data_IF_080740538695
#
_entry.id   IF_080740538695
#
_cell.length_a   1.000
_cell.length_b   1.000
_cell.length_c   1.000
_cell.angle_alpha   90.00
_cell.angle_beta   90.00
_cell.angle_gamma   90.00
#
_symmetry.space_group_name_H-M   'P 1'
#
loop_
_entity.id
_entity.type
_entity.pdbx_description
1 polymer ?
#
# COMPACT_ATOMS: atom_id res chain seq x y z
N UNK A 1 4.68 -34.78 12.64
CA UNK A 1 4.09 -33.54 12.63
C UNK A 1 3.41 -33.67 11.06
N UNK A 2 1.61 -33.13 12.20
CA UNK A 2 0.60 -32.98 11.71
C UNK A 2 0.39 -32.14 10.32
N UNK A 3 -0.02 -31.91 8.90
CA UNK A 3 -0.40 -30.28 8.24
C UNK A 3 -1.16 -29.81 8.92
N UNK A 4 -1.69 -30.28 10.01
CA UNK A 4 -3.30 -29.03 10.21
C UNK A 4 -2.08 -28.55 11.38
N UNK A 5 -1.90 -29.12 12.30
CA UNK A 5 -1.06 -28.54 13.38
C UNK A 5 -0.20 -27.05 12.91
N UNK A 6 0.43 -27.36 11.83
CA UNK A 6 1.32 -26.05 10.82
C UNK A 6 0.12 -24.78 10.63
N UNK A 7 -1.14 -25.60 10.27
CA UNK A 7 -1.97 -24.42 9.63
C UNK A 7 -2.46 -23.27 10.55
N UNK A 8 -2.51 -23.91 11.36
CA UNK A 8 -3.55 -23.20 12.99
C UNK A 8 -2.24 -22.15 13.42
N UNK A 9 -0.85 -21.80 13.03
CA UNK A 9 0.24 -21.33 13.49
C UNK A 9 0.70 -20.26 12.38
N UNK A 10 0.13 -19.76 11.69
CA UNK A 10 0.61 -19.51 10.70
C UNK A 10 1.19 -17.78 10.55
N UNK A 11 0.09 -16.95 11.30
CA UNK A 11 0.43 -16.04 11.54
C UNK A 11 0.83 -15.37 13.17
N UNK A 12 1.41 -14.47 13.42
CA UNK A 12 2.40 -14.09 14.61
C UNK A 12 1.26 -13.06 15.40
N UNK A 13 1.33 -12.99 16.51
CA UNK A 13 0.50 -12.06 17.53
C UNK A 13 1.70 -10.67 17.51
N UNK A 14 0.71 -9.65 17.51
CA UNK A 14 1.83 -8.27 17.05
C UNK A 14 2.48 -8.25 18.47
N UNK A 15 2.88 -9.23 19.59
CA UNK A 15 3.36 -9.51 20.52
C UNK A 15 4.96 -9.88 19.86
N UNK A 16 5.10 -11.08 19.05
CA UNK A 16 5.64 -11.89 18.97
C UNK A 16 6.46 -11.57 17.41
N UNK A 17 6.38 -10.03 16.99
CA UNK A 17 7.12 -9.55 16.00
C UNK A 17 8.15 -8.78 16.82
N UNK A 18 9.48 -8.86 16.29
CA UNK A 18 10.39 -8.22 16.99
C UNK A 18 10.25 -6.68 16.41
N UNK A 19 10.80 -6.22 17.52
CA UNK A 19 10.79 -4.35 17.71
C UNK A 19 11.17 -3.68 16.46
N UNK A 20 12.17 -4.07 15.84
CA UNK A 20 12.81 -3.52 14.49
C UNK A 20 11.66 -3.93 13.13
N UNK A 21 11.08 -4.72 13.47
CA UNK A 21 9.84 -5.27 11.96
C UNK A 21 8.40 -4.82 12.59
N UNK A 22 8.07 -4.33 14.16
CA UNK A 22 7.21 -3.89 14.16
C UNK A 22 6.29 -2.51 13.59
N UNK A 23 5.15 -2.58 13.13
CA UNK A 23 4.65 -1.49 12.21
C UNK A 23 4.08 -0.23 13.31
N UNK A 24 4.74 0.65 12.48
CA UNK A 24 4.62 1.85 13.40
C UNK A 24 3.04 2.16 13.06
N UNK A 25 2.77 3.81 12.91
CA UNK A 25 1.84 4.91 12.93
C UNK A 25 1.37 4.00 11.06
N UNK A 26 -0.01 4.19 11.36
CA UNK A 26 0.04 4.13 9.84
C UNK A 26 0.12 5.20 8.72
N UNK A 27 0.80 5.08 7.43
CA UNK A 27 1.73 6.41 6.65
C UNK A 27 0.25 7.02 5.62
N UNK A 28 -0.30 8.07 5.66
CA UNK A 28 -1.35 8.73 4.92
C UNK A 28 0.26 9.08 3.91
N UNK A 29 0.19 8.87 2.93
CA UNK A 29 0.64 9.21 1.42
C UNK A 29 -0.47 9.80 0.55
N UNK A 30 0.16 11.65 0.47
CA UNK A 30 -0.53 12.43 -0.43
C UNK A 30 -0.15 12.57 -1.47
N UNK A 31 1.22 12.00 -1.74
CA UNK A 31 1.70 12.55 -3.04
C UNK A 31 1.72 11.72 -3.95
N UNK A 32 1.64 11.80 -5.09
CA UNK A 32 1.94 11.52 -6.51
C UNK A 32 2.48 11.55 -7.19
N UNK A 33 3.47 11.12 -8.07
CA UNK A 33 4.52 11.25 -9.03
C UNK A 33 4.00 11.67 -10.23
N UNK A 34 3.83 13.29 -10.97
CA UNK A 34 3.35 12.81 -12.70
C UNK A 34 4.09 13.81 -13.28
N UNK A 35 4.57 13.57 -14.42
CA UNK A 35 5.32 14.81 -15.65
C UNK A 35 6.58 14.99 -14.71
N UNK A 36 7.76 13.75 -13.89
CA UNK A 36 8.96 14.33 -13.43
C UNK A 36 8.41 15.20 -12.02
N UNK A 37 7.01 15.64 -11.38
CA UNK A 37 6.70 15.95 -10.15
C UNK A 37 6.00 15.50 -8.97
N UNK A 38 6.46 15.23 -8.06
CA UNK A 38 5.37 15.00 -6.87
C UNK A 38 4.35 16.15 -6.82
N UNK A 39 3.30 15.79 -6.84
CA UNK A 39 2.03 16.66 -6.64
C UNK A 39 1.34 15.99 -5.25
N UNK A 40 0.59 17.11 -4.66
CA UNK A 40 -0.05 17.08 -4.00
C UNK A 40 -1.15 16.52 -4.18
N UNK A 41 -2.53 15.28 -3.74
CA UNK A 41 -3.13 14.90 -3.43
C UNK A 41 -4.47 15.61 -3.01
N UNK A 42 -5.43 15.77 -3.10
CA UNK A 42 -6.57 16.46 -2.41
C UNK A 42 -8.11 15.62 -2.46
N UNK A 43 -7.74 14.71 -2.65
CA UNK A 43 -8.89 13.63 -3.23
C UNK A 43 -8.67 12.65 -2.15
N UNK A 44 -9.76 11.72 -2.59
CA UNK A 44 -9.96 10.66 -1.35
C UNK A 44 -8.66 9.80 -1.39
N UNK A 45 -8.78 9.20 -0.60
CA UNK A 45 -7.33 8.27 -0.20
C UNK A 45 -7.86 6.51 -0.44
N UNK A 46 -7.12 5.52 -1.20
CA UNK A 46 -7.42 4.00 -1.01
C UNK A 46 -6.42 3.73 0.49
N UNK A 47 -7.53 2.76 1.02
CA UNK A 47 -6.62 2.10 2.08
C UNK A 47 -5.55 0.70 1.44
N UNK A 48 -4.25 0.87 2.48
CA UNK A 48 -3.06 -0.14 1.94
C UNK A 48 -3.44 -1.05 3.09
N UNK A 49 -4.17 -2.25 3.08
CA UNK A 49 -3.64 -3.57 4.06
C UNK A 49 -2.11 -4.29 3.80
N UNK A 50 -1.96 -4.43 4.94
CA UNK A 50 -0.72 -5.49 5.21
C UNK A 50 -1.58 -7.13 4.68
N UNK A 51 -0.77 -8.07 3.48
CA UNK A 51 -1.10 -9.41 3.13
C UNK A 51 -0.72 -10.22 3.89
N UNK A 52 0.11 -9.78 5.23
CA UNK A 52 0.54 -10.76 6.16
C UNK A 52 -0.45 -10.40 7.76
N UNK A 53 -1.26 -11.39 7.67
CA UNK A 53 -1.88 -11.06 9.05
C UNK A 53 -1.88 -11.25 10.72
N UNK A 54 -2.47 -10.70 11.39
CA UNK A 54 -2.00 -10.74 12.82
C UNK A 54 -3.13 -11.97 13.25
N UNK A 55 -2.57 -12.93 14.10
CA UNK A 55 -3.31 -13.34 15.43
C UNK A 55 -4.11 -12.60 16.09
N UNK A 56 -5.31 -12.17 16.25
CA UNK A 56 -5.88 -11.61 17.22
C UNK A 56 -7.41 -12.41 18.32
N UNK A 57 -7.68 -11.76 19.02
CA UNK A 57 -8.46 -12.46 19.91
C UNK A 57 -9.80 -12.96 18.94
N UNK A 58 -10.23 -12.18 18.14
CA UNK A 58 -11.58 -12.07 17.11
C UNK A 58 -10.84 -12.68 15.92
N UNK A 59 -10.07 -13.67 15.80
CA UNK A 59 -9.43 -15.01 14.52
C UNK A 59 -8.03 -13.58 13.89
N UNK A 60 -7.61 -14.56 12.60
CA UNK A 60 -6.91 -13.46 12.21
C UNK A 60 -7.10 -12.21 11.13
N UNK A 61 -6.45 -11.46 11.59
CA UNK A 61 -6.97 -10.07 10.64
C UNK A 61 -5.91 -9.36 9.79
N UNK A 62 -6.12 -8.43 9.10
CA UNK A 62 -5.33 -7.32 8.46
C UNK A 62 -5.07 -6.44 8.83
N UNK A 63 -3.80 -6.24 8.78
CA UNK A 63 -3.83 -4.41 9.73
C UNK A 63 -3.02 -3.47 8.57
N UNK A 64 -3.84 -2.64 9.08
CA UNK A 64 -4.01 -1.09 7.76
C UNK A 64 -2.30 -0.68 8.22
N UNK A 65 -1.77 -0.39 6.77
CA UNK A 65 -0.43 -0.05 6.68
C UNK A 65 -0.29 1.50 6.68
N UNK A 66 -1.65 1.81 6.26
CA UNK A 66 -1.45 3.46 5.66
C UNK A 66 -2.79 3.40 3.99
N UNK A 67 -2.26 4.51 3.42
CA UNK A 67 -3.35 4.91 2.58
C UNK A 67 -2.51 5.70 1.40
N UNK A 68 -2.85 5.79 0.19
CA UNK A 68 -2.13 6.30 -0.62
C UNK A 68 -3.47 6.81 -1.82
N UNK A 69 -2.93 8.17 -2.55
CA UNK A 69 -4.02 8.49 -3.54
C UNK A 69 -4.21 7.67 -4.45
N UNK A 70 -6.44 8.02 -4.24
CA UNK A 70 -7.39 7.12 -5.07
C UNK A 70 -7.59 7.83 -6.25
N UNK A 71 -6.89 7.91 -7.08
CA UNK A 71 -6.66 8.67 -8.61
C UNK A 71 -8.01 8.85 -9.21
N UNK A 72 -8.34 9.64 -9.93
CA UNK A 72 -9.82 9.60 -10.53
C UNK A 72 -9.05 9.70 -12.02
N UNK A 73 -10.06 10.25 -13.38
CA UNK A 73 -10.23 10.10 -14.67
C UNK A 73 -8.89 11.53 -14.39
N UNK A 74 -9.23 12.36 -13.95
CA UNK A 74 -8.71 13.05 -14.55
C UNK A 74 -7.10 13.60 -14.17
N UNK A 75 -7.21 13.27 -13.41
CA UNK A 75 -5.41 12.12 -12.75
C UNK A 75 -5.00 11.78 -13.92
N UNK A 76 -5.76 10.60 -14.26
CA UNK A 76 -5.24 9.56 -14.96
C UNK A 76 -4.89 10.51 -16.28
N UNK A 77 -5.71 11.07 -17.02
CA UNK A 77 -5.78 11.72 -18.34
C UNK A 77 -4.44 12.28 -18.18
N UNK A 78 -4.02 13.24 -16.89
CA UNK A 78 -2.53 13.76 -16.84
C UNK A 78 -1.75 13.22 -17.23
N UNK A 79 -1.63 12.13 -16.32
CA UNK A 79 -0.65 10.81 -16.95
C UNK A 79 -0.26 10.28 -18.19
N UNK A 80 -1.52 10.33 -18.67
CA UNK A 80 -1.57 9.69 -20.21
C UNK A 80 -0.65 11.02 -21.45
N UNK A 81 -1.67 12.28 -20.79
CA UNK A 81 -0.77 13.43 -21.55
C UNK A 81 0.73 13.69 -21.16
N UNK A 82 1.08 13.16 -20.37
CA UNK A 82 2.98 13.22 -19.99
C UNK A 82 3.34 12.30 -20.39
N UNK A 83 2.78 10.85 -20.42
CA UNK A 83 3.31 9.49 -21.04
C UNK A 83 3.53 10.12 -22.49
N UNK A 84 2.69 10.32 -23.33
CA UNK A 84 2.34 10.59 -24.50
C UNK A 84 3.32 11.82 -24.73
N UNK A 85 3.57 12.84 -24.14
CA UNK A 85 4.77 13.81 -24.50
C UNK A 85 6.48 13.37 -24.13
N UNK A 86 6.41 12.67 -23.19
CA UNK A 86 7.62 12.16 -22.52
C UNK A 86 8.29 11.08 -24.15
N UNK A 87 7.02 10.11 -24.53
CA UNK A 87 7.65 9.19 -25.64
C UNK A 87 8.14 10.35 -26.74
N UNK A 88 7.25 11.31 -27.25
CA UNK A 88 7.43 11.95 -28.47
C UNK A 88 9.07 12.27 -28.60
N UNK A 89 9.93 12.84 -27.03
CA UNK A 89 11.11 13.12 -26.77
C UNK A 89 12.12 12.05 -26.33
N UNK A 90 11.44 11.09 -26.63
CA UNK A 90 12.54 9.28 -27.00
C UNK A 90 11.92 8.59 -27.96
N UNK A 91 12.14 8.52 -29.00
CA UNK A 91 11.60 8.25 -30.53
C UNK A 91 11.86 6.47 -30.95
N UNK A 92 11.34 5.69 -29.57
CA UNK A 92 11.32 4.02 -30.01
C UNK A 92 12.61 3.35 -29.93
#
# INVERSE_FOLDING_TARGET
MNTESRLHNLFPTAAEIPEQYRLGAPIEQREYLVDGALRRWEGPLATVRSPIHLKTDKGDQQVVLGSTPLLDAEAALTALDAAVKAYDNGQG
#
